data_IF_035426108502
#
_entry.id   IF_035426108502
#
_cell.length_a   1.000
_cell.length_b   1.000
_cell.length_c   1.000
_cell.angle_alpha   90.00
_cell.angle_beta   90.00
_cell.angle_gamma   90.00
#
_symmetry.space_group_name_H-M   'P 1'
#
loop_
_entity.id
_entity.type
_entity.pdbx_description
1 polymer ?
#
# COMPACT_ATOMS: atom_id res chain seq x y z
N UNK A 1 5.82 -2.81 -2.49
CA UNK A 1 5.74 -4.41 -1.88
C UNK A 1 4.77 -4.54 -1.15
N UNK A 2 4.02 -5.82 -1.35
CA UNK A 2 2.80 -6.49 -0.55
C UNK A 2 3.46 -7.33 0.57
N UNK A 3 3.03 -6.81 1.97
CA UNK A 3 3.13 -7.88 2.77
C UNK A 3 1.60 -8.71 3.62
N UNK A 4 1.29 -10.04 3.78
CA UNK A 4 0.13 -10.60 3.91
C UNK A 4 0.37 -10.91 5.52
N UNK A 5 -0.48 -9.70 6.44
CA UNK A 5 -0.22 -9.02 7.65
C UNK A 5 -1.68 -9.80 8.55
N UNK A 6 -2.82 -10.36 7.99
CA UNK A 6 -3.39 -11.39 9.08
C UNK A 6 -3.58 -11.86 10.11
N UNK A 7 -2.16 -12.58 9.94
CA UNK A 7 -1.42 -14.02 10.91
C UNK A 7 -0.57 -12.95 11.96
N UNK A 8 -0.68 -11.38 11.74
CA UNK A 8 0.38 -10.33 12.61
C UNK A 8 -0.52 -9.50 13.42
N UNK A 9 -1.52 -9.30 12.66
CA UNK A 9 -2.46 -8.15 13.15
C UNK A 9 -3.72 -8.26 12.76
N UNK A 10 -5.21 -7.81 13.81
CA UNK A 10 -6.15 -7.54 13.00
C UNK A 10 -6.81 -6.47 12.60
N UNK A 11 -5.83 -5.65 12.05
CA UNK A 11 -6.67 -4.66 11.49
C UNK A 11 -6.47 -4.54 9.95
N UNK A 12 -5.73 -5.37 9.05
CA UNK A 12 -6.01 -5.83 7.85
C UNK A 12 -5.73 -6.87 7.26
N UNK A 13 -5.96 -7.11 6.43
CA UNK A 13 -5.39 -8.77 5.51
C UNK A 13 -4.06 -8.65 5.00
N UNK A 14 -4.16 -7.44 4.42
CA UNK A 14 -2.36 -6.90 3.53
C UNK A 14 -2.35 -5.43 4.06
N UNK A 15 -0.99 -5.24 3.58
CA UNK A 15 -0.27 -4.38 3.66
C UNK A 15 0.59 -4.15 2.23
N UNK A 16 0.29 -2.73 1.49
CA UNK A 16 1.17 -1.93 0.93
C UNK A 16 1.74 -1.13 0.95
N UNK A 17 3.58 -0.73 0.82
CA UNK A 17 4.25 -0.33 0.81
C UNK A 17 4.71 0.64 -0.08
N UNK A 18 4.13 1.65 -0.69
CA UNK A 18 5.21 2.04 -1.79
C UNK A 18 5.96 3.25 -1.31
N UNK A 19 7.21 3.55 -2.27
CA UNK A 19 8.09 4.57 -2.10
C UNK A 19 8.30 5.47 -3.18
N UNK A 20 8.03 6.91 -2.89
CA UNK A 20 8.34 7.99 -4.04
C UNK A 20 9.46 8.80 -3.88
N UNK A 21 9.97 9.25 -4.73
CA UNK A 21 11.28 10.05 -4.94
C UNK A 21 11.39 11.38 -4.53
N UNK A 22 9.95 12.10 -4.61
CA UNK A 22 9.54 13.39 -4.24
C UNK A 22 8.04 13.49 -3.49
N UNK A 23 7.68 14.72 -3.27
CA UNK A 23 6.14 14.92 -2.73
C UNK A 23 5.36 14.95 -3.59
N UNK A 24 5.80 15.13 -4.91
CA UNK A 24 4.65 15.89 -5.94
C UNK A 24 4.50 14.01 -6.83
N UNK A 25 4.97 13.21 -6.67
CA UNK A 25 5.12 12.03 -7.03
C UNK A 25 3.87 11.23 -6.12
N UNK A 26 4.49 11.50 -5.13
CA UNK A 26 3.60 10.57 -3.79
C UNK A 26 2.64 10.93 -3.79
N UNK A 27 1.98 12.16 -3.84
CA UNK A 27 1.03 12.96 -4.22
C UNK A 27 0.07 12.38 -5.57
N UNK A 28 0.67 12.47 -6.54
CA UNK A 28 0.69 11.86 -7.58
C UNK A 28 -0.13 10.46 -7.84
N UNK A 29 0.69 9.35 -7.06
CA UNK A 29 0.33 8.19 -6.78
C UNK A 29 -1.20 8.01 -5.93
N UNK A 30 -0.88 8.90 -4.76
CA UNK A 30 -2.27 8.49 -4.35
C UNK A 30 -3.46 9.12 -5.00
N UNK A 31 -3.48 10.03 -5.65
CA UNK A 31 -4.54 10.65 -6.53
C UNK A 31 -4.94 9.32 -7.34
N UNK A 32 -3.81 8.75 -7.87
CA UNK A 32 -4.42 7.98 -8.80
C UNK A 32 -4.67 6.73 -8.16
N UNK A 33 -4.33 6.01 -7.19
CA UNK A 33 -4.81 5.20 -6.55
C UNK A 33 -6.48 5.13 -6.30
N UNK A 34 -6.83 6.57 -5.61
CA UNK A 34 -7.92 6.66 -5.19
C UNK A 34 -8.84 6.80 -6.45
N UNK A 35 -8.43 7.47 -7.49
CA UNK A 35 -9.23 7.70 -8.75
C UNK A 35 -9.44 5.92 -9.29
N UNK A 36 -8.37 5.36 -9.04
CA UNK A 36 -8.75 3.80 -9.37
C UNK A 36 -9.60 2.93 -8.75
N UNK A 37 -9.19 2.84 -7.48
CA UNK A 37 -10.23 2.53 -6.93
C UNK A 37 -11.56 3.01 -6.45
N UNK A 38 -11.68 4.10 -6.76
CA UNK A 38 -12.92 4.79 -6.61
C UNK A 38 -14.22 4.22 -7.74
N UNK A 39 -13.67 4.31 -9.08
CA UNK A 39 -14.18 3.53 -10.38
C UNK A 39 -14.86 2.39 -9.89
N UNK A 40 -14.10 1.31 -8.86
CA UNK A 40 -14.79 0.23 -8.53
C UNK A 40 -15.33 0.28 -7.16
N UNK A 41 -15.90 1.26 -7.07
CA UNK A 41 -16.80 1.58 -6.09
C UNK A 41 -15.96 1.43 -4.62
N UNK A 42 -15.10 1.75 -4.74
CA UNK A 42 -13.62 1.75 -3.54
C UNK A 42 -13.51 3.11 -2.71
N UNK A 43 -13.75 3.35 -1.84
CA UNK A 43 -13.24 5.04 -1.53
C UNK A 43 -13.00 4.92 -0.11
N UNK A 44 -11.49 5.13 0.37
CA UNK A 44 -11.16 4.97 1.60
C UNK A 44 -11.74 6.63 2.50
N UNK A 45 -11.99 5.53 4.10
CA UNK A 45 -13.00 6.73 4.68
C UNK A 45 -12.21 8.01 5.13
N UNK A 46 -10.59 8.25 4.64
CA UNK A 46 -9.90 9.44 4.99
C UNK A 46 -8.61 9.17 4.36
N UNK A 47 -8.00 10.26 3.27
CA UNK A 47 -6.81 10.16 3.46
C UNK A 47 -6.06 10.82 4.56
N UNK A 48 -4.87 10.59 5.10
CA UNK A 48 -4.09 10.99 6.48
C UNK A 48 -2.63 11.44 5.65
N UNK A 49 -2.27 12.69 6.14
CA UNK A 49 -0.63 12.99 5.85
C UNK A 49 -0.92 13.95 4.70
N UNK A 50 -1.71 14.02 3.70
CA UNK A 50 -1.42 15.10 2.52
C UNK A 50 -0.62 16.50 2.21
N UNK A 51 -0.58 17.16 3.30
CA UNK A 51 -0.09 18.37 2.67
C UNK A 51 1.65 19.00 3.32
N UNK A 52 2.02 18.11 4.06
CA UNK A 52 3.32 18.17 4.79
C UNK A 52 4.09 16.72 4.98
N UNK A 53 2.99 16.02 4.98
CA UNK A 53 4.10 14.75 5.61
C UNK A 53 4.48 13.96 4.50
N UNK A 54 5.81 13.21 4.90
CA UNK A 54 6.19 12.36 4.13
C UNK A 54 6.23 10.95 3.86
N UNK A 55 4.59 10.59 4.66
CA UNK A 55 3.74 9.11 4.39
C UNK A 55 2.11 9.99 4.86
N UNK A 56 1.74 9.27 3.76
CA UNK A 56 0.11 9.29 3.44
C UNK A 56 -0.47 7.76 3.56
N UNK A 57 -1.72 7.19 4.46
CA UNK A 57 -2.00 6.35 4.90
C UNK A 57 -3.34 5.99 4.08
N UNK A 58 -3.84 5.00 3.25
CA UNK A 58 -5.08 5.14 2.77
C UNK A 58 -5.16 3.34 3.19
N UNK A 59 -6.55 4.05 3.98
CA UNK A 59 -7.58 2.36 4.36
C UNK A 59 -8.35 2.00 3.38
N UNK A 60 -8.44 0.98 3.14
CA UNK A 60 -9.56 -0.01 2.44
C UNK A 60 -10.37 -0.83 3.31
N UNK A 61 -9.85 -1.17 4.63
CA UNK A 61 -10.32 -1.96 5.38
C UNK A 61 -9.95 -3.20 5.20
N UNK A 62 -9.84 -4.24 4.45
CA UNK A 62 -9.00 -5.15 4.40
C UNK A 62 -7.42 -5.46 3.64
N UNK A 63 -7.30 -4.03 3.13
CA UNK A 63 -5.69 -3.58 2.63
C UNK A 63 -5.57 -2.22 2.88
N UNK A 64 -4.84 -2.08 3.70
CA UNK A 64 -3.73 -0.66 4.26
C UNK A 64 -2.69 -0.32 3.39
N UNK A 65 -2.81 0.96 2.29
CA UNK A 65 -1.50 1.42 1.73
C UNK A 65 -0.86 2.24 2.36
N UNK A 66 0.74 2.55 2.43
CA UNK A 66 1.58 3.15 3.17
C UNK A 66 2.29 3.63 1.75
N UNK A 67 1.87 4.96 1.50
CA UNK A 67 2.94 5.79 0.45
C UNK A 67 4.15 6.41 1.58
N UNK A 68 4.95 6.05 1.46
CA UNK A 68 6.31 6.66 1.91
C UNK A 68 7.43 8.13 0.84
N UNK A 69 7.68 9.12 1.39
CA UNK A 69 8.66 9.37 0.59
C UNK A 69 9.88 8.84 1.18
N UNK A 70 11.22 8.71 0.28
CA UNK A 70 12.43 7.85 0.77
C UNK A 70 12.92 8.02 1.82
N UNK A 71 13.21 9.47 1.97
CA UNK A 71 13.83 10.29 3.49
C UNK A 71 13.10 9.75 4.41
N UNK A 72 11.33 9.49 4.02
CA UNK A 72 10.99 9.24 5.20
C UNK A 72 11.26 7.67 5.81
N UNK A 73 11.30 6.80 5.08
CA UNK A 73 10.94 5.63 4.66
C UNK A 73 12.45 5.45 5.27
N UNK A 74 13.57 5.71 4.79
CA UNK A 74 14.64 6.01 5.96
C UNK A 74 15.32 6.31 6.89
N UNK A 75 14.47 7.45 7.69
CA UNK A 75 14.09 7.62 8.67
C UNK A 75 13.86 6.68 9.92
N UNK A 76 12.45 6.18 9.20
CA UNK A 76 11.64 5.11 10.11
C UNK A 76 12.20 4.08 10.01
N UNK A 77 12.84 3.60 8.80
CA UNK A 77 13.66 2.05 9.14
C UNK A 77 12.87 1.15 8.90
N UNK A 78 11.13 1.34 8.29
CA UNK A 78 10.48 0.52 8.07
C UNK A 78 10.75 -1.10 7.68
N UNK A 79 11.74 -1.28 6.89
CA UNK A 79 12.16 -2.70 6.88
C UNK A 79 12.11 -3.79 8.35
N UNK A 80 12.50 -3.15 9.08
CA UNK A 80 12.30 -3.97 10.40
C UNK A 80 11.18 -4.00 10.95
N UNK A 81 10.27 -2.89 10.39
CA UNK A 81 8.51 -2.95 11.26
C UNK A 81 7.72 -4.10 10.79
N UNK A 82 8.19 -4.41 9.49
CA UNK A 82 7.76 -5.37 9.28
C UNK A 82 8.06 -6.71 8.27
N UNK A 83 9.34 -6.54 8.61
CA UNK A 83 10.40 -7.68 8.15
C UNK A 83 9.83 -9.28 8.23
N UNK A 84 9.51 -9.70 9.50
CA UNK A 84 8.96 -10.87 9.87
C UNK A 84 7.78 -11.58 9.32
N UNK A 85 7.10 -10.09 8.20
CA UNK A 85 5.43 -10.43 7.77
C UNK A 85 6.03 -11.17 6.42
N UNK A 86 5.34 -12.39 5.61
CA UNK A 86 5.58 -12.97 4.17
C UNK A 86 5.31 -11.88 3.43
N UNK A 87 6.47 -11.49 2.75
CA UNK A 87 6.17 -10.96 1.66
C UNK A 87 5.20 -11.84 -0.06
N UNK A 88 4.68 -10.76 0.12
CA UNK A 88 4.07 -11.72 -0.91
C UNK A 88 5.03 -11.12 -2.48
N UNK A 89 4.93 -11.77 -3.19
CA UNK A 89 5.61 -11.88 -4.53
C UNK A 89 4.47 -11.49 -5.48
N UNK A 90 4.10 -10.34 -5.94
CA UNK A 90 3.12 -9.96 -7.05
C UNK A 90 2.87 -10.56 -8.40
N UNK A 91 4.16 -10.75 -8.74
CA UNK A 91 4.05 -11.57 -10.52
C UNK A 91 4.11 -12.77 -10.36
N UNK A 92 3.92 -13.25 -9.16
CA UNK A 92 3.84 -14.55 -8.92
C UNK A 92 2.23 -14.89 -8.80
N UNK A 93 1.96 -14.42 -7.48
CA UNK A 93 0.03 -14.27 -7.60
C UNK A 93 -0.68 -13.52 -8.36
N UNK A 94 -0.11 -12.35 -9.60
CA UNK A 94 -0.77 -12.05 -10.88
C UNK A 94 -1.35 -12.94 -11.59
N UNK A 95 -0.13 -13.94 -11.71
CA UNK A 95 0.26 -15.02 -12.85
C UNK A 95 -1.23 -15.73 -12.72
N UNK A 96 -1.16 -16.52 -11.22
CA UNK A 96 -1.61 -17.56 -10.42
C UNK A 96 -3.70 -16.95 -10.95
N UNK A 97 -3.64 -15.49 -10.21
CA UNK A 97 -5.09 -14.78 -10.79
C UNK A 97 -5.34 -14.96 -12.35
N UNK A 98 -4.58 -14.19 -12.72
CA UNK A 98 -4.82 -14.46 -14.79
C UNK A 98 -5.44 -15.44 -15.26
N UNK A 99 -4.82 -17.20 -14.65
CA UNK A 99 -4.49 -18.65 -14.56
C UNK A 99 -6.12 -19.23 -14.24
N UNK A 100 -6.49 -18.47 -13.18
CA UNK A 100 -7.77 -19.14 -12.46
C UNK A 100 -9.08 -18.47 -12.93
N UNK A 101 -8.78 -17.01 -13.20
CA UNK A 101 -9.78 -16.41 -14.33
C UNK A 101 -9.89 -16.91 -15.98
N UNK A 102 -9.17 -17.31 -16.18
CA UNK A 102 -8.90 -17.57 -17.54
C UNK A 102 -9.64 -19.22 -17.45
N UNK A 103 -9.82 -19.55 -16.80
CA UNK A 103 -10.67 -21.01 -16.32
C UNK A 103 -12.38 -20.69 -16.65
#
# INVERSE_FOLDING_TARGET
MIYAVKKVTFIADYFVICTADSQTQLNAIAEEIEKQLGKEGFHPPGIEGEKVSHWILMDYGDVIIHLFRKDARDFYNLDGLWGDSPKIDLEERVLHIKKAMLK
#
